data_IF_609836224860
#
_entry.id   IF_609836224860
#
_cell.length_a   1.000
_cell.length_b   1.000
_cell.length_c   1.000
_cell.angle_alpha   90.00
_cell.angle_beta   90.00
_cell.angle_gamma   90.00
#
_symmetry.space_group_name_H-M   'P 1'
#
loop_
_entity.id
_entity.type
_entity.pdbx_description
1 polymer ?
#
# COMPACT_ATOMS: atom_id res chain seq x y z
N UNK A 1 25.80 -12.26 2.86
CA UNK A 1 24.71 -11.24 2.38
C UNK A 1 23.65 -12.45 1.63
N UNK A 2 22.25 -12.46 1.67
CA UNK A 2 21.98 -12.60 0.66
C UNK A 2 21.07 -11.90 -0.65
N UNK A 3 21.61 -11.91 -1.71
CA UNK A 3 20.62 -11.32 -2.53
C UNK A 3 19.59 -11.41 -1.96
N UNK A 4 18.37 -10.63 -1.70
CA UNK A 4 17.06 -10.53 -1.57
C UNK A 4 16.25 -11.46 -2.54
N UNK A 5 15.39 -12.14 -2.50
CA UNK A 5 14.47 -12.34 -3.59
C UNK A 5 13.45 -11.71 -4.22
N UNK A 6 14.14 -11.24 -5.62
CA UNK A 6 13.03 -10.77 -6.45
C UNK A 6 12.00 -10.95 -6.77
N UNK A 7 10.84 -10.21 -6.52
CA UNK A 7 9.33 -10.99 -6.45
C UNK A 7 9.13 -9.97 -7.61
N UNK A 8 9.23 -9.22 -8.45
CA UNK A 8 8.62 -8.60 -9.31
C UNK A 8 9.68 -7.85 -10.42
N UNK A 9 9.78 -8.04 -11.60
CA UNK A 9 10.18 -7.13 -12.31
C UNK A 9 9.10 -6.79 -13.32
N UNK A 10 8.57 -5.18 -13.11
CA UNK A 10 7.72 -4.09 -13.72
C UNK A 10 7.79 -4.27 -15.36
N UNK A 11 7.39 -4.42 -16.26
CA UNK A 11 7.56 -4.15 -17.53
C UNK A 11 8.70 -4.48 -18.28
N UNK A 12 8.79 -5.41 -19.71
CA UNK A 12 10.03 -5.51 -20.30
C UNK A 12 10.77 -4.34 -20.44
N UNK A 13 10.36 -2.92 -20.52
CA UNK A 13 11.03 -1.88 -20.93
C UNK A 13 11.64 -0.69 -19.66
N UNK A 14 11.16 -1.37 -18.68
CA UNK A 14 11.42 -0.78 -17.81
C UNK A 14 12.27 -1.05 -16.70
N UNK A 15 13.53 -0.57 -15.86
CA UNK A 15 14.43 -1.31 -15.32
C UNK A 15 14.07 -1.65 -13.62
N UNK A 16 12.58 -1.23 -13.73
CA UNK A 16 12.33 -1.24 -12.11
C UNK A 16 11.90 -2.46 -11.56
N UNK A 17 12.17 -3.10 -10.63
CA UNK A 17 12.60 -4.23 -9.60
C UNK A 17 11.74 -4.19 -8.63
N UNK A 18 11.29 -5.57 -8.06
CA UNK A 18 10.96 -5.52 -6.87
C UNK A 18 11.73 -6.39 -6.27
N UNK A 19 12.91 -6.39 -4.95
CA UNK A 19 13.01 -7.24 -4.04
C UNK A 19 12.48 -7.41 -2.75
N UNK A 20 12.42 -8.78 -2.23
CA UNK A 20 11.93 -8.56 -0.76
C UNK A 20 13.20 -8.85 0.22
N UNK A 21 13.12 -7.98 1.24
CA UNK A 21 14.12 -7.81 2.44
C UNK A 21 13.57 -8.18 3.23
N UNK A 22 13.84 -9.01 4.31
CA UNK A 22 12.87 -9.38 5.17
C UNK A 22 11.92 -8.87 5.47
N UNK A 23 11.08 -8.09 6.28
CA UNK A 23 9.72 -7.39 6.23
C UNK A 23 9.32 -6.65 5.22
N UNK A 24 10.79 -5.76 4.47
CA UNK A 24 10.24 -4.75 3.52
C UNK A 24 10.44 -5.24 2.46
N UNK A 25 9.76 -4.77 1.48
CA UNK A 25 10.11 -4.81 -0.08
C UNK A 25 10.33 -3.13 -0.47
N UNK A 26 11.70 -3.65 -1.67
CA UNK A 26 12.29 -2.81 -2.25
C UNK A 26 12.24 -2.44 -3.43
N UNK A 27 11.75 -1.57 -4.08
CA UNK A 27 11.38 -0.97 -5.56
C UNK A 27 11.95 -0.71 -5.88
N UNK A 28 13.28 -0.78 -7.14
CA UNK A 28 13.69 0.88 -7.01
C UNK A 28 14.26 0.39 -8.95
N UNK A 29 14.94 1.60 -9.19
CA UNK A 29 15.44 1.53 -10.84
C UNK A 29 16.69 2.20 -10.76
N UNK A 30 17.35 2.20 -12.14
CA UNK A 30 18.59 2.63 -12.34
C UNK A 30 18.13 4.05 -13.50
N UNK A 31 18.18 4.58 -13.49
CA UNK A 31 17.97 6.21 -13.96
C UNK A 31 19.77 6.90 -14.69
N UNK A 32 19.83 6.45 -15.94
CA UNK A 32 21.19 7.45 -16.31
C UNK A 32 22.51 6.97 -14.91
N UNK A 33 22.90 7.77 -14.08
CA UNK A 33 24.17 7.69 -13.24
C UNK A 33 23.42 7.65 -12.04
N UNK A 34 22.23 7.45 -11.62
CA UNK A 34 21.66 7.63 -10.80
C UNK A 34 20.62 6.18 -10.08
N UNK A 35 20.92 5.11 -8.58
CA UNK A 35 19.86 4.79 -8.21
C UNK A 35 18.77 4.87 -7.68
N UNK A 36 17.26 4.82 -7.79
CA UNK A 36 16.53 5.14 -7.10
C UNK A 36 15.45 4.12 -6.51
N UNK A 37 15.40 3.82 -5.19
CA UNK A 37 14.68 3.06 -4.79
C UNK A 37 13.62 3.59 -3.23
N UNK A 38 12.58 2.48 -3.29
CA UNK A 38 11.57 3.16 -1.95
C UNK A 38 11.69 1.59 -1.67
N UNK A 39 11.79 1.86 -0.04
CA UNK A 39 11.41 0.59 1.00
C UNK A 39 9.93 1.03 1.42
N UNK A 40 8.90 -0.32 0.95
CA UNK A 40 7.54 -0.39 1.17
C UNK A 40 7.90 -1.45 2.80
N UNK A 41 6.68 -1.09 3.66
CA UNK A 41 6.44 -1.85 4.56
C UNK A 41 5.76 -3.23 4.20
N UNK A 42 6.65 -4.20 4.30
CA UNK A 42 5.38 -5.82 3.57
C UNK A 42 4.76 -6.87 4.93
N UNK A 43 4.45 -6.14 5.84
CA UNK A 43 3.89 -6.72 7.03
C UNK A 43 2.60 -7.73 6.53
N UNK A 44 1.95 -6.94 5.85
CA UNK A 44 0.65 -7.08 5.15
C UNK A 44 0.97 -8.03 3.83
N UNK A 45 0.94 -8.89 3.28
CA UNK A 45 1.01 -9.86 1.98
C UNK A 45 -0.27 -9.10 1.16
N UNK A 46 -1.27 -9.22 1.24
CA UNK A 46 -2.27 -8.67 0.41
C UNK A 46 -2.08 -7.40 0.23
N UNK A 47 -1.95 -6.48 0.95
CA UNK A 47 -1.77 -5.16 0.44
C UNK A 47 -0.67 -4.99 -0.24
N UNK A 48 0.72 -5.43 0.40
CA UNK A 48 2.00 -5.49 -0.71
C UNK A 48 1.80 -5.81 -2.21
N UNK A 49 1.00 -7.17 -2.33
CA UNK A 49 0.71 -7.95 -3.51
C UNK A 49 -0.12 -6.40 -4.11
N UNK A 50 -1.33 -6.06 -3.87
CA UNK A 50 -2.02 -4.94 -3.80
C UNK A 50 -1.32 -3.32 -4.48
N UNK A 51 -0.29 -3.03 -3.95
CA UNK A 51 0.30 -2.10 -4.15
C UNK A 51 1.90 -2.30 -6.00
N UNK A 52 2.21 -3.35 -5.59
CA UNK A 52 2.77 -4.37 -7.08
C UNK A 52 1.95 -4.22 -7.99
N UNK A 53 0.89 -4.40 -7.64
CA UNK A 53 -0.34 -4.45 -8.84
C UNK A 53 -0.57 -3.15 -9.35
N UNK A 54 -1.01 -2.11 -7.89
CA UNK A 54 -0.83 -0.30 -8.76
C UNK A 54 -0.05 -0.11 -9.29
N UNK A 55 1.74 -0.55 -9.05
CA UNK A 55 2.96 0.14 -9.90
C UNK A 55 2.83 -0.45 -11.34
N UNK A 56 2.43 -2.01 -11.36
CA UNK A 56 2.64 -2.46 -12.43
C UNK A 56 1.57 -1.59 -13.67
N UNK A 57 0.28 -2.04 -13.40
CA UNK A 57 -0.80 -0.57 -13.43
C UNK A 57 -0.17 0.40 -14.19
N UNK A 58 0.57 1.08 -13.15
CA UNK A 58 1.36 2.96 -13.63
C UNK A 58 2.96 2.33 -14.74
N UNK A 59 3.08 1.55 -14.56
CA UNK A 59 4.31 1.22 -15.39
C UNK A 59 3.88 0.53 -16.96
N UNK A 60 2.81 -0.02 -17.13
CA UNK A 60 1.80 -0.26 -18.77
C UNK A 60 1.62 1.37 -19.16
N UNK A 61 0.85 1.61 -18.40
CA UNK A 61 0.30 3.02 -18.40
C UNK A 61 1.62 4.08 -19.48
N UNK A 62 2.75 4.23 -18.92
CA UNK A 62 3.76 4.41 -19.26
C UNK A 62 4.67 4.15 -20.78
N UNK A 63 4.06 2.83 -21.09
CA UNK A 63 4.98 2.18 -22.23
C UNK A 63 4.48 3.25 -23.50
N UNK A 64 3.43 4.27 -24.20
CA UNK A 64 3.24 5.15 -24.59
C UNK A 64 4.37 6.19 -24.35
N UNK A 65 4.81 6.40 -23.49
CA UNK A 65 5.90 7.46 -23.15
C UNK A 65 6.98 6.80 -23.94
N UNK A 66 7.86 5.83 -23.62
CA UNK A 66 9.00 4.96 -24.08
C UNK A 66 9.47 5.55 -25.17
N UNK A 67 8.67 6.33 -26.41
CA UNK A 67 8.73 6.96 -27.64
C UNK A 67 9.95 8.38 -26.61
N UNK A 68 9.91 9.37 -25.92
CA UNK A 68 11.12 10.16 -26.24
C UNK A 68 11.43 10.23 -24.68
N UNK A 69 13.12 9.88 -24.63
CA UNK A 69 13.43 9.55 -23.19
C UNK A 69 13.45 11.03 -22.69
N UNK A 70 13.05 11.85 -22.99
CA UNK A 70 12.59 13.21 -21.93
C UNK A 70 11.01 13.02 -20.90
N UNK A 71 10.52 11.88 -21.34
CA UNK A 71 9.59 11.60 -20.82
C UNK A 71 9.87 10.37 -19.28
N UNK A 72 10.88 10.31 -19.70
CA UNK A 72 11.15 9.19 -18.19
C UNK A 72 11.06 9.76 -16.43
N UNK A 73 11.64 11.09 -16.41
CA UNK A 73 11.09 11.76 -15.47
C UNK A 73 9.82 11.76 -14.99
N UNK A 74 9.00 11.35 -15.87
CA UNK A 74 7.00 11.37 -15.34
C UNK A 74 6.90 10.62 -15.13
N UNK A 75 7.62 8.98 -15.43
CA UNK A 75 7.48 8.01 -14.70
C UNK A 75 7.78 7.68 -13.51
N UNK A 76 9.06 8.02 -13.47
CA UNK A 76 9.00 8.40 -11.69
C UNK A 76 8.32 9.22 -10.99
N UNK A 77 8.17 10.11 -11.22
CA UNK A 77 7.01 10.49 -10.52
C UNK A 77 5.87 10.28 -10.37
N UNK A 78 5.22 9.24 -11.28
CA UNK A 78 4.07 8.48 -11.09
C UNK A 78 4.54 7.42 -10.20
N UNK A 79 5.29 6.68 -10.17
CA UNK A 79 5.29 5.57 -9.10
C UNK A 79 5.53 6.11 -7.70
N UNK A 80 6.13 7.31 -7.86
CA UNK A 80 6.72 8.17 -6.05
C UNK A 80 4.97 8.29 -6.04
N UNK A 81 4.22 8.79 -6.39
CA UNK A 81 2.71 8.93 -6.20
C UNK A 81 1.96 8.12 -6.03
N UNK A 82 2.03 6.69 -6.45
CA UNK A 82 1.16 5.53 -6.49
C UNK A 82 2.10 5.23 -5.01
N UNK A 83 3.01 4.94 -5.19
CA UNK A 83 3.58 4.74 -3.41
C UNK A 83 2.93 5.64 -2.27
N UNK A 84 3.12 6.80 -2.43
CA UNK A 84 3.11 8.21 -1.56
C UNK A 84 1.11 8.06 -1.18
N UNK A 85 0.29 7.63 -2.38
CA UNK A 85 -1.06 7.21 -2.40
C UNK A 85 -1.45 5.80 -1.30
N UNK A 86 -0.23 5.22 -1.51
CA UNK A 86 -1.25 3.66 -1.01
C UNK A 86 -0.35 4.18 0.46
N UNK A 87 0.81 4.74 0.66
CA UNK A 87 0.89 4.89 1.83
C UNK A 87 0.21 5.86 2.86
N UNK A 88 -0.35 6.72 2.58
CA UNK A 88 -1.77 7.56 2.83
C UNK A 88 -2.93 6.77 3.13
N UNK A 89 -3.23 5.86 2.02
CA UNK A 89 -4.65 4.74 2.36
C UNK A 89 -4.31 3.77 3.76
N UNK A 90 -2.97 3.17 3.62
CA UNK A 90 -2.88 2.80 5.14
C UNK A 90 -3.13 3.13 6.06
N UNK A 91 -2.33 4.53 6.31
CA UNK A 91 -2.80 4.97 7.37
C UNK A 91 -3.73 5.61 7.72
N UNK A 92 -4.76 5.93 6.54
CA UNK A 92 -6.19 6.23 6.78
C UNK A 92 -6.61 5.04 7.29
N UNK A 93 -6.44 3.89 6.93
CA UNK A 93 -7.55 2.49 7.35
C UNK A 93 -7.06 2.70 8.41
N UNK A 94 -6.04 2.28 9.11
CA UNK A 94 -5.28 2.23 10.44
C UNK A 94 -5.94 3.05 11.48
N UNK A 95 -5.72 4.72 11.86
CA UNK A 95 -6.70 5.31 12.05
C UNK A 95 -7.66 5.43 11.93
N UNK A 96 -8.84 4.37 11.08
CA UNK A 96 -10.26 4.70 11.38
C UNK A 96 -10.35 3.45 11.71
N UNK A 97 -9.67 2.06 11.52
CA UNK A 97 -10.00 0.93 12.41
C UNK A 97 -9.56 1.35 14.32
N UNK A 98 -8.22 2.52 14.24
CA UNK A 98 -8.36 2.97 15.94
C UNK A 98 -9.59 3.18 16.42
N UNK A 99 -9.85 3.98 15.54
CA UNK A 99 -11.06 5.26 16.20
C UNK A 99 -12.23 4.29 16.07
N UNK A 100 -12.75 2.98 15.44
CA UNK A 100 -13.88 2.10 15.73
C UNK A 100 -13.27 1.69 17.42
N UNK A 101 -12.22 1.26 17.19
CA UNK A 101 -11.56 0.37 18.44
C UNK A 101 -12.18 0.91 20.08
N UNK A 102 -12.01 2.40 19.88
CA UNK A 102 -11.93 3.48 20.81
C UNK A 102 -13.18 3.48 21.07
N UNK A 103 -13.70 3.64 20.17
CA UNK A 103 -15.51 3.61 20.28
C UNK A 103 -16.09 2.60 20.97
N UNK A 104 -15.67 1.83 20.66
CA UNK A 104 -16.21 0.19 21.06
C UNK A 104 -15.68 0.10 22.79
N UNK A 105 -14.44 0.74 22.91
CA UNK A 105 -13.72 0.42 24.00
C UNK A 105 -14.98 1.22 25.12
N UNK A 106 -15.09 2.99 24.93
CA UNK A 106 -15.79 3.59 25.48
C UNK A 106 -17.13 3.52 25.48
N UNK A 107 -17.87 2.08 25.23
CA UNK A 107 -19.24 1.81 24.60
C UNK A 107 -19.04 1.04 26.36
N UNK A 108 -19.33 1.76 27.36
CA UNK A 108 -19.86 1.07 28.31
C UNK A 108 -21.17 0.20 28.01
N UNK A 109 -20.97 -1.46 27.85
CA UNK A 109 -22.46 -2.13 27.78
C UNK A 109 -22.83 -2.00 29.01
N UNK A 110 -23.67 -1.37 29.09
CA UNK A 110 -24.73 -1.04 30.32
C UNK A 110 -25.65 -1.94 30.72
N UNK A 111 -25.56 -3.19 31.44
CA UNK A 111 -26.58 -4.02 31.50
C UNK A 111 -28.01 -4.16 31.74
N UNK A 112 -28.58 -2.49 31.77
CA UNK A 112 -29.99 -2.12 31.45
C UNK A 112 -30.59 -2.45 30.52
N UNK A 113 -30.69 -3.60 29.96
CA UNK A 113 -31.85 -3.47 29.27
C UNK A 113 -33.38 -4.22 30.05
N UNK A 114 -33.86 -3.02 29.33
CA UNK A 114 -35.36 -3.20 30.64
C UNK A 114 -36.29 -4.23 30.28
N UNK A 115 -36.13 -5.51 30.69
CA UNK A 115 -36.79 -6.86 31.05
C UNK A 115 -38.33 -6.21 30.78
N UNK A 116 -39.07 -6.99 29.54
CA UNK A 116 -39.90 -6.37 29.53
C UNK A 116 -40.99 -7.25 30.19
N UNK A 117 -41.31 -7.42 31.20
CA UNK A 117 -41.76 -8.42 32.56
C UNK A 117 -42.64 -7.31 33.01
N UNK A 118 -43.60 -6.25 33.51
CA UNK A 118 -43.95 -5.61 33.85
C UNK A 118 -45.15 -4.97 33.49
N UNK A 119 -45.74 -5.53 32.28
CA UNK A 119 -47.28 -5.26 31.39
C UNK A 119 -48.37 -5.93 31.47
N UNK A 120 -48.26 -7.30 32.91
CA UNK A 120 -49.57 -7.86 32.61
C UNK A 120 -50.12 -8.17 34.04
N UNK A 121 -50.14 -6.93 35.07
CA UNK A 121 -50.72 -6.53 36.12
C UNK A 121 -51.83 -5.71 36.35
N UNK A 122 -52.92 -5.30 36.00
CA UNK A 122 -53.61 -5.18 36.91
C UNK A 122 -55.26 -5.46 35.94
#
# INVERSE_FOLDING_TARGET
MSAGKVMAIFSEASDLQAEKRGNFVVVGCVEGSRVVSWSLNALNNSETLRLLASIELACYRCKQAITDPRVHSKGRRRIERVIKDDRRRRHRRRKDQEALIDAFANTNLSPDLPTMESALGE
#
